data_IF_173246245760
#
_entry.id   IF_173246245760
#
_cell.length_a   1.000
_cell.length_b   1.000
_cell.length_c   1.000
_cell.angle_alpha   90.00
_cell.angle_beta   90.00
_cell.angle_gamma   90.00
#
_symmetry.space_group_name_H-M   'P 1'
#
loop_
_entity.id
_entity.type
_entity.pdbx_description
1 polymer ?
#
# COMPACT_ATOMS: atom_id res chain seq x y z
N UNK A 1 -5.80 15.59 16.97
CA UNK A 1 -6.18 15.78 15.12
C UNK A 1 -7.30 15.01 14.86
N UNK A 2 -8.14 15.72 14.21
CA UNK A 2 -9.56 14.57 14.04
C UNK A 2 -9.63 14.14 12.31
N UNK A 3 -9.01 13.33 12.36
CA UNK A 3 -8.77 12.24 11.35
C UNK A 3 -10.24 11.87 9.89
N UNK A 4 -10.83 12.69 10.48
CA UNK A 4 -12.06 12.03 9.54
C UNK A 4 -12.22 13.61 9.03
N UNK A 5 -11.70 14.72 8.44
CA UNK A 5 -11.54 15.09 7.83
C UNK A 5 -10.02 14.88 6.53
N UNK A 6 -9.07 13.89 7.08
CA UNK A 6 -8.24 13.53 5.91
C UNK A 6 -8.56 12.11 4.94
N UNK A 7 -8.64 12.59 3.34
CA UNK A 7 -8.47 11.55 2.68
C UNK A 7 -7.46 10.36 2.94
N UNK A 8 -7.25 9.49 3.67
CA UNK A 8 -6.13 9.00 4.32
C UNK A 8 -5.07 7.84 3.22
N UNK A 9 -6.10 7.92 1.85
CA UNK A 9 -5.53 7.12 0.79
C UNK A 9 -4.91 7.95 0.13
N UNK A 10 -5.34 9.44 -0.42
CA UNK A 10 -4.26 10.54 -0.90
C UNK A 10 -3.36 10.70 -0.36
N UNK A 11 -3.59 10.57 1.22
CA UNK A 11 -2.26 11.29 2.01
C UNK A 11 -1.34 10.67 2.24
N UNK A 12 -1.53 8.92 2.24
CA UNK A 12 -0.38 7.62 1.64
C UNK A 12 -0.28 7.85 0.38
N UNK A 13 -0.64 7.86 -0.23
CA UNK A 13 -0.42 8.17 -1.62
C UNK A 13 0.56 9.11 -2.23
N UNK A 14 0.17 10.26 -1.60
CA UNK A 14 1.24 11.25 -1.34
C UNK A 14 2.68 11.00 -0.78
N UNK A 15 2.33 10.43 0.48
CA UNK A 15 3.54 10.56 1.58
C UNK A 15 4.39 10.20 0.86
N UNK A 16 3.85 8.42 0.06
CA UNK A 16 4.66 7.36 -0.89
C UNK A 16 5.71 7.82 -1.62
N UNK A 17 4.94 8.29 -2.82
CA UNK A 17 5.43 9.46 -3.85
C UNK A 17 6.02 10.61 -3.82
N UNK A 18 6.63 10.65 -2.83
CA UNK A 18 7.50 12.07 -2.27
C UNK A 18 8.74 11.43 -1.83
N UNK A 19 8.66 10.10 -0.94
CA UNK A 19 9.55 9.33 -0.60
C UNK A 19 10.23 8.64 -1.34
N UNK A 20 9.13 7.93 -2.86
CA UNK A 20 9.96 7.04 -3.44
C UNK A 20 9.04 6.92 -5.12
N UNK A 21 9.52 8.29 -5.27
CA UNK A 21 9.45 8.63 -7.17
C UNK A 21 9.06 7.86 -7.84
N UNK A 22 10.02 7.17 -7.78
CA UNK A 22 10.56 5.71 -8.86
C UNK A 22 9.09 5.08 -9.18
N UNK A 23 8.05 5.08 -8.20
CA UNK A 23 7.39 4.05 -8.19
C UNK A 23 5.31 4.69 -8.80
N UNK A 24 5.97 6.13 -9.62
CA UNK A 24 4.65 6.91 -10.11
C UNK A 24 4.45 6.24 -11.52
N UNK A 25 4.90 5.26 -11.83
CA UNK A 25 5.13 4.85 -13.18
C UNK A 25 4.01 3.63 -12.90
N UNK A 26 3.48 3.12 -11.62
CA UNK A 26 2.83 2.45 -11.33
C UNK A 26 1.56 3.42 -10.61
N UNK A 27 1.06 4.33 -10.99
CA UNK A 27 0.08 5.21 -10.84
C UNK A 27 -1.32 4.53 -10.77
N UNK A 28 -1.07 3.82 -11.77
CA UNK A 28 -2.38 2.90 -12.18
C UNK A 28 -3.13 1.91 -11.54
N UNK A 29 -1.82 1.42 -10.82
CA UNK A 29 -2.23 0.56 -9.94
C UNK A 29 -3.07 0.91 -8.56
N UNK A 30 -1.88 1.51 -8.11
CA UNK A 30 -2.55 2.93 -6.50
C UNK A 30 -3.40 2.59 -5.75
N UNK A 31 -4.70 2.56 -6.91
CA UNK A 31 -6.25 2.18 -6.09
C UNK A 31 -6.57 0.81 -5.63
N UNK A 32 -6.33 -0.12 -6.10
CA UNK A 32 -5.49 -2.27 -5.49
C UNK A 32 -5.17 -1.92 -4.35
N UNK A 33 -4.11 -0.84 -4.12
CA UNK A 33 -3.44 -0.95 -2.57
C UNK A 33 -3.74 -0.06 -1.63
N UNK A 34 -5.37 0.05 -1.82
CA UNK A 34 -5.42 1.22 -1.26
C UNK A 34 -5.55 1.22 0.59
N UNK A 35 -6.00 0.10 0.86
CA UNK A 35 -5.92 -0.44 2.34
C UNK A 35 -4.71 -0.18 2.91
N UNK A 36 -3.04 -0.48 2.02
CA UNK A 36 -2.11 -0.54 2.58
C UNK A 36 -1.76 1.27 2.34
N UNK A 37 -1.83 1.65 1.53
CA UNK A 37 -1.85 3.48 1.50
C UNK A 37 -2.71 3.93 2.63
N UNK A 38 -3.88 3.30 3.15
CA UNK A 38 -4.41 4.04 4.13
C UNK A 38 -3.59 3.75 5.44
N UNK A 39 -3.42 2.74 5.72
CA UNK A 39 -2.22 1.84 6.67
C UNK A 39 -0.90 3.15 6.93
N UNK A 40 -0.38 3.11 5.70
CA UNK A 40 0.82 3.84 5.72
C UNK A 40 0.75 5.50 6.04
N UNK A 41 -0.44 5.71 5.49
CA UNK A 41 -0.95 7.17 6.30
C UNK A 41 -0.92 7.37 7.39
N UNK A 42 -1.49 6.63 8.32
CA UNK A 42 -2.27 6.50 9.62
C UNK A 42 -0.47 6.31 10.16
N UNK A 43 0.41 5.87 9.43
CA UNK A 43 1.56 5.49 10.55
C UNK A 43 2.58 6.83 10.22
N UNK A 44 2.30 7.32 9.20
CA UNK A 44 3.32 8.61 8.61
C UNK A 44 2.51 9.98 9.46
N UNK A 45 1.36 9.68 9.89
CA UNK A 45 0.47 10.80 10.87
C UNK A 45 1.10 10.63 12.29
N UNK A 46 1.33 9.46 12.87
CA UNK A 46 1.79 9.01 13.76
C UNK A 46 2.91 9.14 14.32
N UNK A 47 3.86 8.97 13.13
CA UNK A 47 5.30 9.70 13.56
C UNK A 47 5.28 10.70 13.22
N UNK A 48 4.35 11.69 12.72
CA UNK A 48 4.70 13.04 12.58
C UNK A 48 4.11 13.85 13.54
N UNK A 49 3.00 13.43 14.67
CA UNK A 49 2.56 13.69 15.56
C UNK A 49 3.56 13.66 16.52
N UNK A 50 4.11 12.16 17.06
CA UNK A 50 5.30 11.66 17.76
C UNK A 50 6.51 12.57 17.67
N UNK A 51 7.10 13.34 16.40
CA UNK A 51 8.59 14.24 16.09
C UNK A 51 7.99 15.72 16.91
N UNK A 52 6.37 16.39 16.07
CA UNK A 52 6.12 17.31 17.31
C UNK A 52 5.76 17.30 18.41
N UNK A 53 5.21 16.03 19.23
CA UNK A 53 5.01 16.04 20.98
C UNK A 53 6.06 15.53 22.15
N UNK A 54 7.48 15.91 21.63
CA UNK A 54 8.61 15.26 22.53
C UNK A 54 8.76 13.91 23.02
N UNK A 55 8.14 12.69 21.86
CA UNK A 55 8.23 11.50 22.21
C UNK A 55 9.45 10.72 21.92
N UNK A 56 9.87 9.62 23.22
CA UNK A 56 11.26 9.37 22.98
C UNK A 56 11.82 8.46 21.77
N UNK A 57 13.17 8.61 21.41
CA UNK A 57 13.34 8.69 20.10
C UNK A 57 13.73 7.06 19.68
N UNK A 58 13.35 5.75 20.78
CA UNK A 58 12.68 4.74 20.07
C UNK A 58 11.64 4.72 20.25
N UNK A 59 10.50 5.51 20.43
CA UNK A 59 8.97 5.23 19.74
C UNK A 59 9.33 5.67 18.35
N UNK A 60 10.02 6.90 18.49
CA UNK A 60 9.79 7.43 16.70
C UNK A 60 10.81 6.45 15.80
N UNK A 61 11.43 6.02 16.16
CA UNK A 61 12.47 4.51 15.72
C UNK A 61 11.29 3.93 15.18
N UNK A 62 10.75 2.92 16.44
CA UNK A 62 9.91 1.92 15.66
C UNK A 62 9.17 2.28 15.33
N UNK A 63 8.38 3.68 15.30
CA UNK A 63 7.00 4.09 13.92
C UNK A 63 7.85 4.66 12.54
N UNK A 64 9.23 4.78 12.70
CA UNK A 64 9.60 5.10 11.49
C UNK A 64 9.94 3.75 10.79
N UNK A 65 10.67 2.63 11.44
CA UNK A 65 10.21 1.22 10.98
C UNK A 65 8.86 0.59 10.85
N UNK A 66 8.28 0.85 11.22
CA UNK A 66 6.72 0.83 10.49
C UNK A 66 6.53 1.54 9.29
N UNK A 67 6.79 2.15 8.74
CA UNK A 67 6.84 3.13 7.79
C UNK A 67 7.42 2.51 6.43
N UNK A 68 8.52 2.03 6.83
CA UNK A 68 9.58 1.42 5.65
C UNK A 68 9.39 0.24 5.81
N UNK A 69 8.62 -0.53 6.93
CA UNK A 69 7.71 -2.02 6.25
C UNK A 69 7.24 -1.98 5.25
N UNK A 70 5.92 -1.19 5.89
CA UNK A 70 5.00 -0.65 4.77
C UNK A 70 5.28 0.12 3.60
N UNK A 71 6.68 0.35 3.35
CA UNK A 71 7.34 1.48 1.86
C UNK A 71 8.12 -0.06 1.31
N UNK A 72 7.96 -1.14 1.92
CA UNK A 72 8.39 -2.18 0.90
C UNK A 72 7.26 -3.10 0.86
N UNK A 73 6.43 -3.45 1.79
CA UNK A 73 5.80 -4.05 1.06
C UNK A 73 4.11 -3.11 -0.44
N UNK A 74 4.48 -1.92 -0.02
CA UNK A 74 3.35 -1.34 -1.06
C UNK A 74 4.70 -1.30 -2.64
N UNK A 75 5.94 -0.89 -2.32
CA UNK A 75 7.07 -1.25 -3.55
C UNK A 75 6.37 -2.66 -4.24
N UNK A 76 6.88 -3.55 -3.34
CA UNK A 76 6.66 -5.13 -3.51
C UNK A 76 5.80 -5.31 -4.86
N UNK A 77 4.39 -5.15 -3.75
CA UNK A 77 2.80 -4.90 -4.94
C UNK A 77 2.74 -4.37 -6.19
N UNK A 78 3.53 -2.92 -6.16
CA UNK A 78 3.12 -2.44 -7.66
C UNK A 78 4.41 -3.09 -8.62
N UNK A 79 5.29 -3.43 -8.24
CA UNK A 79 6.27 -4.26 -9.12
C UNK A 79 5.70 -5.69 -9.30
N UNK A 80 5.72 -6.43 -8.30
CA UNK A 80 5.21 -8.07 -8.79
C UNK A 80 3.90 -8.10 -8.52
N UNK A 81 3.09 -7.67 -7.90
CA UNK A 81 1.51 -8.05 -8.06
C UNK A 81 0.50 -7.39 -8.89
N UNK A 82 0.76 -6.39 -9.63
CA UNK A 82 0.03 -5.50 -10.01
C UNK A 82 0.01 -6.41 -11.53
N UNK A 83 0.08 -7.36 -11.78
CA UNK A 83 0.55 -7.82 -13.25
C UNK A 83 -0.59 -9.30 -12.96
N UNK A 84 -0.74 -10.10 -11.80
CA UNK A 84 -1.03 -11.44 -11.54
C UNK A 84 -2.48 -11.45 -10.89
N UNK A 85 -3.43 -10.96 -10.94
CA UNK A 85 -5.00 -11.57 -11.25
C UNK A 85 -6.28 -11.70 -12.35
N UNK A 86 -5.73 -11.76 -13.21
CA UNK A 86 -6.41 -12.55 -14.35
C UNK A 86 -5.76 -13.55 -14.90
N UNK A 87 -6.43 -14.45 -13.98
CA UNK A 87 -6.34 -16.16 -14.44
C UNK A 87 -7.51 -16.91 -14.21
N UNK A 88 -8.00 -16.68 -15.00
CA UNK A 88 -9.08 -18.03 -15.38
C UNK A 88 -10.06 -18.36 -14.57
N UNK A 89 -11.52 -17.44 -15.31
CA UNK A 89 -12.79 -17.56 -15.04
C UNK A 89 -13.62 -18.70 -16.10
N UNK A 90 -12.69 -18.58 -17.07
CA UNK A 90 -13.04 -18.89 -18.84
C UNK A 90 -12.13 -20.08 -19.19
N UNK A 91 -12.14 -20.72 -18.68
CA UNK A 91 -11.97 -22.54 -19.58
C UNK A 91 -11.69 -23.36 -18.60
N UNK A 92 -13.36 -24.11 -18.28
CA UNK A 92 -13.02 -25.66 -17.71
C UNK A 92 -14.89 -25.70 -18.23
N UNK A 93 -14.72 -25.20 -19.41
CA UNK A 93 -15.93 -25.95 -20.30
C UNK A 93 -15.46 -27.73 -20.60
N UNK A 94 -15.29 -28.49 -19.75
CA UNK A 94 -14.66 -29.71 -20.09
C UNK A 94 -15.65 -30.29 -21.24
N UNK A 95 -14.63 -30.19 -22.58
CA UNK A 95 -14.97 -31.37 -23.51
C UNK A 95 -14.92 -32.54 -22.63
N UNK A 96 -15.77 -33.68 -22.47
CA UNK A 96 -15.50 -34.97 -22.53
C UNK A 96 -16.30 -35.38 -23.93
N UNK A 97 -15.54 -36.20 -24.70
CA UNK A 97 -16.20 -36.85 -25.94
C UNK A 97 -16.53 -38.09 -25.47
N UNK A 98 -18.03 -38.25 -25.69
CA UNK A 98 -18.96 -38.92 -25.68
C UNK A 98 -17.93 -40.87 -26.51
N UNK A 99 -18.33 -41.89 -25.37
CA UNK A 99 -17.13 -42.97 -25.51
C UNK A 99 -18.65 -43.83 -26.03
N UNK A 100 -18.31 -44.56 -27.17
CA UNK A 100 -18.96 -45.56 -27.89
C UNK A 100 -18.11 -46.76 -27.89
#
# INVERSE_FOLDING_TARGET
>A
MDLRAIDLFKHGYASFMMRRPSYRRHADKAPRLRDLFELYARAVLARDQMLRGYATPTVIEAKTEACVGLEHEIGFFLEHTAGSHLVNGADQEGSLPGAR
#
